data_IF_087011883000
#
_entry.id   IF_087011883000
#
_cell.length_a   1.000
_cell.length_b   1.000
_cell.length_c   1.000
_cell.angle_alpha   90.00
_cell.angle_beta   90.00
_cell.angle_gamma   90.00
#
_symmetry.space_group_name_H-M   'P 1'
#
loop_
_entity.id
_entity.type
_entity.pdbx_description
1 polymer ?
#
# COMPACT_ATOMS: atom_id res chain seq x y z
N UNK A 1 -21.73 -31.14 -35.69
CA UNK A 1 -21.18 -30.06 -34.91
C UNK A 1 -21.59 -29.44 -34.36
N UNK A 2 -21.66 -29.95 -32.59
CA UNK A 2 -21.38 -29.87 -31.46
C UNK A 2 -21.65 -28.20 -31.11
N UNK A 3 -22.65 -27.84 -30.88
CA UNK A 3 -22.82 -26.12 -30.05
C UNK A 3 -22.18 -26.67 -28.46
N UNK A 4 -22.16 -27.84 -27.90
CA UNK A 4 -21.60 -27.80 -26.56
C UNK A 4 -20.33 -27.55 -26.23
N UNK A 5 -19.21 -27.33 -27.40
CA UNK A 5 -17.79 -27.40 -27.81
C UNK A 5 -17.67 -25.45 -27.56
N UNK A 6 -18.85 -24.79 -27.67
CA UNK A 6 -18.48 -23.21 -28.34
C UNK A 6 -18.58 -22.91 -26.66
N UNK A 7 -19.75 -23.54 -25.92
CA UNK A 7 -20.16 -22.73 -24.43
C UNK A 7 -19.26 -22.89 -23.40
N UNK A 8 -18.43 -24.41 -23.79
CA UNK A 8 -17.60 -24.75 -22.43
C UNK A 8 -16.00 -24.32 -22.64
N UNK A 9 -15.95 -23.68 -23.83
CA UNK A 9 -14.56 -23.26 -23.88
C UNK A 9 -14.88 -21.51 -23.92
N UNK A 10 -15.93 -20.96 -24.04
CA UNK A 10 -16.02 -19.93 -23.63
C UNK A 10 -16.24 -19.11 -22.06
N UNK A 11 -16.35 -20.24 -21.25
CA UNK A 11 -16.48 -20.48 -19.92
C UNK A 11 -14.64 -20.94 -19.34
N UNK A 12 -14.45 -21.54 -20.08
CA UNK A 12 -12.97 -21.54 -19.55
C UNK A 12 -12.12 -20.55 -19.72
N UNK A 13 -12.31 -19.49 -20.88
CA UNK A 13 -11.78 -18.41 -21.37
C UNK A 13 -12.22 -17.39 -20.49
N UNK A 14 -13.02 -16.98 -19.89
CA UNK A 14 -13.78 -16.11 -18.98
C UNK A 14 -13.25 -16.28 -17.74
N UNK A 15 -13.20 -17.77 -17.22
CA UNK A 15 -12.43 -17.75 -16.21
C UNK A 15 -10.89 -17.87 -16.33
N UNK A 16 -10.24 -17.71 -17.27
CA UNK A 16 -9.04 -17.81 -17.38
C UNK A 16 -8.51 -15.99 -17.36
N UNK A 17 -9.23 -14.99 -18.16
CA UNK A 17 -9.50 -13.69 -18.14
C UNK A 17 -9.86 -13.27 -16.88
N UNK A 18 -10.78 -14.07 -16.16
CA UNK A 18 -11.02 -13.54 -14.49
C UNK A 18 -9.71 -13.84 -13.30
N UNK A 19 -8.98 -14.18 -13.91
CA UNK A 19 -7.87 -15.22 -13.14
C UNK A 19 -6.54 -14.30 -13.41
N UNK A 20 -6.61 -14.18 -14.55
CA UNK A 20 -5.35 -13.33 -14.77
C UNK A 20 -5.98 -11.62 -14.46
N UNK A 21 -7.09 -11.16 -14.37
CA UNK A 21 -7.50 -9.76 -13.59
C UNK A 21 -7.25 -9.88 -11.77
N UNK A 22 -7.52 -10.98 -11.34
CA UNK A 22 -7.26 -11.35 -10.15
C UNK A 22 -5.32 -11.15 -9.51
N UNK A 23 -4.85 -11.86 -10.98
CA UNK A 23 -3.24 -12.03 -10.58
C UNK A 23 -2.52 -10.35 -10.88
N UNK A 24 -3.41 -9.60 -11.74
CA UNK A 24 -3.06 -8.15 -11.87
C UNK A 24 -3.49 -7.22 -10.71
N UNK A 25 -4.70 -7.83 -10.02
CA UNK A 25 -4.95 -6.56 -8.63
C UNK A 25 -4.24 -7.11 -7.96
N UNK A 26 -3.73 -8.56 -7.51
CA UNK A 26 -2.92 -8.94 -7.00
C UNK A 26 -1.84 -8.33 -6.64
N UNK A 27 -1.29 -8.03 -7.65
CA UNK A 27 0.21 -7.50 -7.89
C UNK A 27 -0.08 -5.77 -7.57
N UNK A 28 -1.29 -5.12 -8.33
CA UNK A 28 -1.02 -3.73 -7.97
C UNK A 28 -1.89 -3.82 -6.46
N UNK A 29 -2.13 -4.14 -5.28
CA UNK A 29 -2.11 -4.02 -4.03
C UNK A 29 -0.75 -4.44 -3.49
N UNK A 30 0.29 -5.57 -4.29
CA UNK A 30 1.90 -5.63 -3.36
C UNK A 30 2.23 -4.22 -3.93
N UNK A 31 1.94 -3.89 -4.93
CA UNK A 31 2.88 -1.85 -5.42
C UNK A 31 2.01 -1.34 -4.00
N UNK A 32 0.95 -0.88 -3.86
CA UNK A 32 0.23 -0.19 -3.05
C UNK A 32 0.71 -0.59 -1.46
N UNK A 33 0.67 -1.59 -1.16
CA UNK A 33 1.69 -2.03 0.15
C UNK A 33 2.99 -1.82 0.03
N UNK A 34 3.56 -1.73 -0.69
CA UNK A 34 5.10 -1.05 -0.69
C UNK A 34 4.91 0.39 -1.03
N UNK A 35 4.35 0.68 -1.77
CA UNK A 35 4.81 2.60 -1.70
C UNK A 35 3.56 3.09 -0.32
N UNK A 36 3.10 2.33 0.27
CA UNK A 36 2.55 2.94 1.52
C UNK A 36 3.88 2.54 3.03
N UNK A 37 3.94 1.12 2.80
CA UNK A 37 5.48 1.37 3.51
C UNK A 37 6.78 1.73 3.41
N UNK A 38 6.90 2.25 2.27
CA UNK A 38 7.92 3.86 2.16
C UNK A 38 7.44 5.03 1.96
N UNK A 39 6.37 5.29 1.91
CA UNK A 39 5.98 6.34 3.13
C UNK A 39 5.86 6.54 4.27
N UNK A 40 5.09 5.46 4.81
CA UNK A 40 5.91 5.19 6.74
C UNK A 40 6.92 5.58 6.92
N UNK A 41 7.60 4.67 6.57
CA UNK A 41 9.47 4.91 6.56
C UNK A 41 9.64 6.72 6.49
N UNK A 42 9.77 7.05 5.57
CA UNK A 42 9.77 8.31 5.14
C UNK A 42 8.66 9.31 6.12
N UNK A 43 7.67 9.28 6.57
CA UNK A 43 7.09 9.86 7.77
C UNK A 43 8.05 9.33 8.80
N UNK A 44 8.41 8.55 9.43
CA UNK A 44 9.37 7.83 10.45
C UNK A 44 10.82 8.84 10.52
N UNK A 45 11.47 8.91 9.37
CA UNK A 45 12.95 9.56 8.96
C UNK A 45 12.34 10.85 9.24
N UNK A 46 11.41 11.34 9.14
CA UNK A 46 11.19 12.92 9.20
C UNK A 46 11.02 13.34 10.34
N UNK A 47 10.01 12.73 11.31
CA UNK A 47 9.78 12.73 12.53
C UNK A 47 10.75 12.84 13.64
N UNK A 48 11.76 11.49 13.38
CA UNK A 48 13.14 11.54 13.84
C UNK A 48 14.19 12.73 13.39
N UNK A 49 14.37 13.19 12.51
CA UNK A 49 14.79 14.43 11.82
C UNK A 49 14.07 15.78 12.84
N UNK A 50 12.93 15.98 12.92
CA UNK A 50 12.46 17.23 13.72
C UNK A 50 12.69 17.00 15.02
N UNK A 51 12.54 15.69 15.53
CA UNK A 51 13.08 15.60 17.16
C UNK A 51 14.24 16.31 17.33
N UNK A 52 15.05 15.66 16.73
CA UNK A 52 16.48 16.26 16.76
C UNK A 52 16.73 17.36 16.80
N UNK A 53 15.85 18.11 16.00
CA UNK A 53 16.07 19.51 15.57
C UNK A 53 15.57 20.15 16.88
N UNK A 54 14.22 19.79 17.64
CA UNK A 54 13.73 20.03 18.43
C UNK A 54 14.46 19.82 19.68
N UNK A 55 15.13 19.18 19.96
CA UNK A 55 16.03 18.53 21.21
C UNK A 55 17.72 19.61 21.15
N UNK A 56 17.93 19.71 19.71
CA UNK A 56 19.19 20.76 19.89
C UNK A 56 18.78 22.09 19.48
N UNK A 57 17.90 22.42 19.31
CA UNK A 57 17.14 24.11 19.60
C UNK A 57 17.11 23.78 21.31
N UNK A 58 16.42 23.23 21.78
CA UNK A 58 16.17 23.33 23.34
C UNK A 58 17.48 23.70 24.06
N UNK A 59 18.06 22.41 23.70
CA UNK A 59 19.42 22.68 24.69
C UNK A 59 20.20 23.75 24.01
N UNK A 60 20.45 24.42 22.97
CA UNK A 60 20.71 25.15 22.64
C UNK A 60 20.13 26.95 23.51
N UNK A 61 18.80 26.67 23.35
CA UNK A 61 18.39 27.75 24.08
C UNK A 61 18.51 27.51 25.84
N UNK A 62 18.82 26.56 25.90
CA UNK A 62 18.60 26.34 27.25
C UNK A 62 20.01 26.70 28.39
N UNK A 63 21.27 26.03 27.31
CA UNK A 63 22.65 25.90 27.50
C UNK A 63 23.72 27.07 26.95
N UNK A 64 22.94 28.02 26.04
CA UNK A 64 23.45 28.86 25.51
C UNK A 64 24.32 29.94 26.44
N UNK A 65 23.24 30.44 27.43
CA UNK A 65 23.67 31.05 28.64
C UNK A 65 24.92 31.13 29.57
N UNK A 66 25.62 30.15 29.64
CA UNK A 66 26.77 30.01 29.99
C UNK A 66 28.18 30.24 29.80
N UNK A 67 28.68 30.35 28.52
CA UNK A 67 29.73 30.38 27.95
C UNK A 67 29.74 31.05 26.41
N UNK A 68 28.92 30.96 25.51
CA UNK A 68 29.02 30.81 24.22
C UNK A 68 28.90 32.89 24.23
N UNK A 69 29.74 33.48 23.61
CA UNK A 69 29.83 35.24 23.18
C UNK A 69 29.72 34.78 21.84
N UNK A 70 28.03 34.21 21.90
CA UNK A 70 27.64 34.81 20.82
C UNK A 70 26.70 35.86 20.45
N UNK A 71 26.82 36.90 19.94
CA UNK A 71 25.97 38.42 19.76
C UNK A 71 25.05 37.94 19.78
N UNK A 72 23.34 38.58 20.06
CA UNK A 72 22.39 38.57 20.48
C UNK A 72 21.59 38.32 19.13
N UNK A 73 22.09 39.06 18.10
CA UNK A 73 21.90 38.71 16.63
C UNK A 73 21.81 37.34 16.30
N UNK A 74 23.35 36.46 16.43
CA UNK A 74 23.18 35.25 15.94
C UNK A 74 22.54 34.14 16.50
N UNK A 75 21.90 34.22 17.74
CA UNK A 75 21.03 33.82 18.64
C UNK A 75 19.70 33.87 17.42
N UNK A 76 19.08 35.16 17.16
CA UNK A 76 17.42 35.88 16.44
C UNK A 76 17.91 35.11 15.47
N UNK A 77 18.97 34.91 14.62
CA UNK A 77 19.40 34.20 13.11
C UNK A 77 19.27 32.90 13.33
N UNK A 78 19.72 32.04 14.23
CA UNK A 78 20.02 30.50 14.95
C UNK A 78 18.58 30.01 14.80
N UNK A 79 17.76 31.34 16.09
CA UNK A 79 16.47 30.40 15.97
C UNK A 79 14.95 30.46 14.79
N UNK A 80 15.31 31.63 14.07
CA UNK A 80 14.84 32.10 12.76
C UNK A 80 14.58 30.77 11.91
N UNK A 81 16.26 30.93 11.80
CA UNK A 81 16.35 29.25 11.25
C UNK A 81 16.23 28.07 11.06
N UNK A 82 15.62 27.63 12.79
CA UNK A 82 14.87 26.78 13.12
C UNK A 82 13.73 26.69 12.91
N UNK A 83 13.02 27.61 13.35
CA UNK A 83 11.47 28.03 13.17
C UNK A 83 11.08 27.44 11.47
N UNK A 84 11.93 28.10 10.74
CA UNK A 84 11.68 27.73 9.04
C UNK A 84 11.92 26.40 9.08
N UNK A 85 13.12 25.54 9.39
CA UNK A 85 13.11 24.07 9.39
C UNK A 85 11.79 23.88 10.28
N UNK A 86 11.64 24.23 11.02
CA UNK A 86 10.63 22.88 11.80
C UNK A 86 8.66 23.19 11.14
N UNK A 87 8.45 24.76 10.54
CA UNK A 87 7.86 24.79 9.66
C UNK A 87 7.67 24.52 8.39
N UNK A 88 8.72 23.84 7.95
CA UNK A 88 9.29 23.12 6.69
C UNK A 88 9.21 21.30 6.75
N UNK A 89 9.15 21.08 7.52
CA UNK A 89 9.24 19.65 8.04
C UNK A 89 7.86 19.50 8.57
N UNK A 90 7.19 20.26 9.23
CA UNK A 90 5.54 20.13 9.42
C UNK A 90 5.03 20.33 8.24
N UNK A 91 5.35 20.68 7.02
CA UNK A 91 4.45 21.72 5.79
C UNK A 91 5.08 19.92 5.08
N UNK A 92 6.38 19.30 5.01
CA UNK A 92 6.25 17.88 4.85
C UNK A 92 5.85 16.68 5.02
N UNK A 93 5.53 16.42 6.36
CA UNK A 93 4.76 15.48 7.47
C UNK A 93 3.41 15.66 6.54
N UNK A 94 2.45 17.23 6.53
CA UNK A 94 1.05 17.18 6.27
C UNK A 94 1.12 16.21 4.57
N UNK A 95 2.55 16.89 4.03
CA UNK A 95 2.05 16.56 2.89
C UNK A 95 1.91 15.38 2.23
N UNK A 96 2.94 14.01 3.34
CA UNK A 96 3.08 12.82 3.02
C UNK A 96 2.14 12.29 3.72
N UNK A 97 1.06 12.69 4.57
CA UNK A 97 -0.25 12.05 5.42
C UNK A 97 -0.96 12.24 4.66
N UNK A 98 -1.06 13.39 3.78
CA UNK A 98 -2.52 13.45 2.30
C UNK A 98 -2.18 12.41 1.79
N UNK A 99 -1.27 11.99 0.65
CA UNK A 99 -0.35 10.98 0.58
C UNK A 99 -0.47 9.46 0.84
N UNK A 100 0.07 9.17 2.05
CA UNK A 100 -0.72 8.12 2.81
C UNK A 100 -1.83 7.82 2.78
N UNK A 101 -2.69 8.82 2.73
CA UNK A 101 -4.55 8.42 3.21
C UNK A 101 -4.88 8.37 1.49
N UNK A 102 -3.96 8.90 0.67
CA UNK A 102 -4.94 8.67 -0.64
C UNK A 102 -4.43 6.89 -0.79
N UNK A 103 -3.14 6.48 -0.58
CA UNK A 103 -2.37 5.14 -0.97
C UNK A 103 -3.53 4.55 -0.29
N UNK A 104 -3.99 4.59 0.81
CA UNK A 104 -4.93 3.77 1.56
C UNK A 104 -6.19 3.77 0.88
N UNK A 105 -7.01 4.53 0.64
CA UNK A 105 -8.10 4.78 -0.20
C UNK A 105 -8.04 3.67 -1.52
N UNK A 106 -7.02 4.35 -2.24
CA UNK A 106 -6.65 3.15 -3.53
C UNK A 106 -6.81 1.80 -3.09
N UNK A 107 -5.88 1.65 -2.10
CA UNK A 107 -5.69 0.04 -1.80
C UNK A 107 -6.96 -1.22 -1.33
N UNK A 108 -7.93 0.04 -0.30
CA UNK A 108 -8.87 -0.41 -0.50
C UNK A 108 -10.24 -0.48 -1.28
N UNK A 109 -9.72 0.05 -2.59
CA UNK A 109 -10.51 0.06 -3.64
C UNK A 109 -10.39 -1.04 -4.50
N UNK A 110 -8.66 -1.23 -4.08
CA UNK A 110 -8.16 -2.29 -5.36
C UNK A 110 -8.30 -3.75 -4.33
N UNK A 111 -8.55 -4.13 -2.84
CA UNK A 111 -8.89 -5.08 -2.20
C UNK A 111 -10.42 -5.05 -2.54
N UNK A 112 -11.55 -4.49 -2.38
CA UNK A 112 -12.95 -4.57 -2.62
C UNK A 112 -12.84 -5.67 -4.08
N UNK A 113 -11.90 -4.43 -5.35
CA UNK A 113 -12.02 -5.46 -6.56
C UNK A 113 -11.89 -6.64 -6.52
N UNK A 114 -10.23 -7.01 -5.71
CA UNK A 114 -9.91 -8.17 -5.86
C UNK A 114 -11.02 -9.17 -4.96
N UNK A 115 -11.82 -8.68 -3.79
CA UNK A 115 -12.41 -9.93 -3.38
C UNK A 115 -13.98 -10.11 -3.90
N UNK A 116 -14.47 -8.87 -4.94
CA UNK A 116 -15.02 -9.31 -5.76
C UNK A 116 -14.52 -10.34 -6.93
N UNK A 117 -13.87 -9.89 -7.81
CA UNK A 117 -12.83 -11.15 -8.23
C UNK A 117 -13.00 -12.21 -7.90
N UNK A 118 -12.43 -12.49 -6.56
CA UNK A 118 -12.26 -14.26 -6.13
C UNK A 118 -13.94 -14.45 -6.28
N UNK A 119 -14.96 -13.48 -5.50
CA UNK A 119 -16.53 -14.16 -5.95
C UNK A 119 -16.70 -14.46 -7.22
N UNK A 120 -16.86 -14.40 -8.35
CA UNK A 120 -16.56 -14.46 -9.10
C UNK A 120 -16.17 -15.62 -9.93
N UNK A 121 -14.95 -16.19 -9.37
CA UNK A 121 -14.12 -16.97 -10.08
C UNK A 121 -14.20 -18.24 -9.48
N UNK A 122 -14.91 -18.13 -7.53
CA UNK A 122 -15.47 -19.34 -7.29
C UNK A 122 -16.73 -19.69 -7.81
N UNK A 123 -17.77 -18.30 -8.36
CA UNK A 123 -19.12 -18.51 -8.95
C UNK A 123 -19.17 -19.31 -10.25
N UNK A 124 -17.80 -18.93 -11.36
CA UNK A 124 -17.36 -19.43 -12.28
C UNK A 124 -17.07 -21.02 -11.81
N UNK A 125 -16.20 -21.07 -11.56
CA UNK A 125 -15.45 -22.66 -10.94
C UNK A 125 -17.04 -23.99 -10.67
N UNK A 126 -17.83 -23.18 -9.97
CA UNK A 126 -18.70 -24.15 -9.20
C UNK A 126 -19.55 -24.39 -10.47
N UNK A 127 -19.72 -23.47 -11.47
CA UNK A 127 -20.41 -23.81 -12.91
C UNK A 127 -19.87 -25.26 -13.81
N UNK A 128 -18.39 -24.54 -13.62
CA UNK A 128 -17.67 -25.73 -14.66
C UNK A 128 -17.47 -26.55 -14.19
N UNK A 129 -17.62 -27.05 -12.37
CA UNK A 129 -17.34 -28.10 -11.72
C UNK A 129 -19.13 -29.14 -11.65
N UNK A 130 -20.21 -28.37 -11.44
CA UNK A 130 -21.19 -29.32 -11.92
C UNK A 130 -22.24 -29.49 -13.36
N UNK A 131 -20.52 -28.95 -14.33
CA UNK A 131 -21.08 -29.50 -15.98
C UNK A 131 -19.72 -30.75 -16.12
N UNK A 132 -19.38 -31.01 -15.22
CA UNK A 132 -18.10 -32.10 -15.44
C UNK A 132 -17.09 -31.88 -16.03
N UNK A 133 -17.15 -30.39 -16.60
CA UNK A 133 -15.86 -29.97 -17.71
C UNK A 133 -14.62 -29.89 -17.51
N UNK A 134 -14.08 -30.24 -16.30
CA UNK A 134 -12.39 -30.24 -15.57
C UNK A 134 -12.09 -31.64 -15.56
N UNK A 135 -10.80 -31.16 -16.53
CA UNK A 135 -9.97 -32.11 -16.32
C UNK A 135 -8.99 -31.85 -14.95
N UNK A 136 -8.82 -33.10 -13.97
CA UNK A 136 -8.45 -33.17 -13.04
C UNK A 136 -7.05 -32.09 -12.80
N UNK A 137 -6.52 -32.27 -13.56
CA UNK A 137 -4.67 -31.45 -13.66
C UNK A 137 -5.20 -29.95 -14.14
N UNK A 138 -6.23 -29.68 -14.58
CA UNK A 138 -6.85 -28.23 -14.87
C UNK A 138 -7.10 -27.97 -13.79
N UNK A 139 -8.29 -27.95 -12.49
CA UNK A 139 -8.85 -28.07 -12.06
C UNK A 139 -7.62 -28.02 -10.39
N UNK A 140 -6.93 -28.61 -10.43
CA UNK A 140 -5.55 -29.03 -9.73
C UNK A 140 -4.69 -27.92 -9.81
N UNK A 141 -4.07 -27.44 -11.03
CA UNK A 141 -3.90 -25.99 -11.57
C UNK A 141 -4.48 -24.87 -11.38
N UNK A 142 -5.84 -24.51 -11.58
CA UNK A 142 -6.81 -23.27 -10.73
C UNK A 142 -6.58 -23.26 -9.33
N UNK A 143 -7.10 -24.38 -8.60
CA UNK A 143 -6.76 -24.63 -7.16
C UNK A 143 -5.26 -23.94 -6.77
N UNK A 144 -4.55 -24.17 -7.24
CA UNK A 144 -3.17 -23.77 -6.52
C UNK A 144 -2.92 -22.26 -6.45
N UNK A 145 -3.53 -21.95 -8.14
CA UNK A 145 -3.03 -20.20 -8.68
C UNK A 145 -4.12 -19.55 -7.74
N UNK A 146 -5.62 -20.18 -7.20
CA UNK A 146 -6.40 -19.16 -6.24
C UNK A 146 -5.47 -19.16 -4.83
N UNK A 147 -5.02 -20.19 -4.66
CA UNK A 147 -4.40 -20.87 -3.16
C UNK A 147 -3.44 -19.60 -3.00
N UNK A 148 -2.94 -19.43 -4.08
CA UNK A 148 -1.51 -18.12 -3.93
C UNK A 148 -2.14 -16.12 -4.11
N UNK A 149 -3.62 -16.29 -4.56
CA UNK A 149 -4.03 -15.43 -4.10
C UNK A 149 -5.25 -14.96 -3.04
N UNK A 150 -5.26 -16.13 -2.66
CA UNK A 150 -5.98 -16.05 -1.40
C UNK A 150 -5.51 -15.26 -0.18
N UNK A 151 -5.74 -14.05 0.11
CA UNK A 151 -4.84 -12.88 1.08
C UNK A 151 -5.33 -13.02 2.22
N UNK A 152 -6.81 -13.73 2.44
CA UNK A 152 -8.64 -13.99 3.55
C UNK A 152 -7.08 -13.70 5.21
N UNK A 153 -5.89 -14.41 5.29
CA UNK A 153 -4.95 -14.36 6.16
C UNK A 153 -4.31 -12.80 6.29
N UNK A 154 -4.44 -12.37 5.54
CA UNK A 154 -3.60 -10.54 5.64
C UNK A 154 -4.14 -9.86 6.06
N UNK A 155 -5.26 -9.70 6.92
CA UNK A 155 -6.14 -8.50 7.42
C UNK A 155 -5.21 -7.68 7.66
N UNK A 156 -4.46 -6.38 7.64
CA UNK A 156 -3.53 -5.41 8.07
C UNK A 156 -4.35 -4.90 9.35
N UNK A 157 -4.25 -5.49 10.36
CA UNK A 157 -4.62 -4.89 11.29
C UNK A 157 -4.24 -3.43 11.95
#
# INVERSE_FOLDING_TARGET
>A
MNPLGSASERLVEELNELVALAEQSAKAIDELVERLDAARLKVLLNSAVLYALLISLGYFALYSGNDFVISGTWRVVSTALGLVFVCGSLSLLYSYFLRMRKIKRDLRVEQDIHDRLMGLIDGQKRRLDADDFFSPVAEATFSIRLKRLDRTDRKLT
#
